data_IF_157853834466
#
_entry.id   IF_157853834466
#
_cell.length_a   1.000
_cell.length_b   1.000
_cell.length_c   1.000
_cell.angle_alpha   90.00
_cell.angle_beta   90.00
_cell.angle_gamma   90.00
#
_symmetry.space_group_name_H-M   'P 1'
#
loop_
_entity.id
_entity.type
_entity.pdbx_description
1 polymer ?
#
# COMPACT_ATOMS: atom_id res chain seq x y z
N UNK A 1 -75.63 -50.35 -9.33
CA UNK A 1 -76.52 -48.87 -8.96
C UNK A 1 -75.89 -48.59 -7.93
N UNK A 2 -75.85 -47.30 -7.55
CA UNK A 2 -75.02 -46.60 -6.73
C UNK A 2 -75.78 -46.87 -5.36
N UNK A 3 -75.18 -46.98 -4.13
CA UNK A 3 -75.38 -46.39 -2.80
C UNK A 3 -74.38 -45.40 -1.87
N UNK A 4 -75.37 -44.42 -2.21
CA UNK A 4 -74.22 -43.45 -0.94
C UNK A 4 -75.31 -43.64 0.26
N UNK A 5 -73.89 -43.53 1.44
CA UNK A 5 -73.73 -43.17 2.36
C UNK A 5 -73.21 -42.22 3.19
N UNK A 6 -73.35 -41.40 3.61
CA UNK A 6 -72.97 -39.74 3.95
C UNK A 6 -72.52 -40.02 5.61
N UNK A 7 -70.90 -40.45 5.55
CA UNK A 7 -70.58 -40.16 7.20
C UNK A 7 -69.95 -39.09 7.21
N UNK A 8 -70.38 -37.57 8.14
CA UNK A 8 -69.76 -36.89 8.85
C UNK A 8 -68.27 -36.54 8.49
N UNK A 9 -67.99 -35.39 8.28
CA UNK A 9 -66.65 -34.19 8.19
C UNK A 9 -65.82 -34.58 9.92
N UNK A 10 -64.52 -35.27 9.63
CA UNK A 10 -63.86 -35.59 10.88
C UNK A 10 -62.97 -33.91 11.09
N UNK A 11 -63.42 -32.90 12.14
CA UNK A 11 -62.55 -31.83 11.90
C UNK A 11 -61.54 -32.26 11.40
N UNK A 12 -60.31 -32.06 11.25
CA UNK A 12 -58.88 -31.71 11.45
C UNK A 12 -58.52 -30.68 11.82
N UNK A 13 -57.33 -30.18 12.69
CA UNK A 13 -56.76 -29.25 13.00
C UNK A 13 -56.39 -28.05 12.20
N UNK A 14 -56.77 -26.96 12.35
CA UNK A 14 -56.36 -25.80 11.84
C UNK A 14 -55.20 -25.05 11.54
N UNK A 15 -54.05 -26.03 11.42
CA UNK A 15 -53.01 -25.76 11.54
C UNK A 15 -51.36 -26.39 10.62
N UNK A 16 -51.98 -26.36 9.61
CA UNK A 16 -51.46 -26.67 8.15
C UNK A 16 -51.31 -25.49 7.26
N UNK A 17 -51.76 -24.36 7.26
CA UNK A 17 -51.72 -22.99 6.46
C UNK A 17 -50.90 -21.89 7.41
N UNK A 18 -49.82 -22.18 8.45
CA UNK A 18 -48.42 -21.68 8.66
C UNK A 18 -47.31 -21.70 7.72
N UNK A 19 -47.43 -21.49 6.50
CA UNK A 19 -46.15 -21.81 5.96
C UNK A 19 -45.20 -20.04 6.46
N UNK A 20 -44.39 -20.80 7.16
CA UNK A 20 -43.04 -19.63 7.81
C UNK A 20 -43.23 -18.10 6.65
N UNK A 21 -43.53 -17.37 6.92
CA UNK A 21 -43.55 -16.58 5.89
C UNK A 21 -41.96 -15.93 5.64
N UNK A 22 -41.49 -16.14 3.97
CA UNK A 22 -40.30 -15.93 3.84
C UNK A 22 -39.35 -14.99 4.31
N UNK A 23 -38.63 -15.32 5.00
CA UNK A 23 -37.53 -14.93 5.90
C UNK A 23 -37.00 -13.89 4.52
N UNK A 24 -37.13 -12.72 4.82
CA UNK A 24 -36.61 -11.44 3.83
C UNK A 24 -35.03 -12.02 3.27
N UNK A 25 -34.90 -12.03 2.08
CA UNK A 25 -32.97 -12.08 1.53
C UNK A 25 -32.41 -11.33 2.74
N UNK A 26 -31.37 -12.39 2.75
CA UNK A 26 -29.87 -11.45 3.57
C UNK A 26 -29.52 -10.49 2.92
N UNK A 27 -29.57 -9.49 4.09
CA UNK A 27 -28.87 -7.59 3.40
C UNK A 27 -28.56 -8.17 2.06
N UNK A 28 -28.59 -7.19 0.65
CA UNK A 28 -27.69 -7.60 -0.20
C UNK A 28 -26.59 -6.85 0.22
N UNK A 29 -25.23 -7.49 -0.53
CA UNK A 29 -24.12 -6.75 -0.03
C UNK A 29 -23.32 -5.46 -0.72
N UNK A 30 -24.57 -4.56 -1.44
CA UNK A 30 -24.75 -3.53 -1.79
C UNK A 30 -24.93 -2.69 -0.55
N UNK A 31 -25.09 -2.77 0.23
CA UNK A 31 -25.46 -1.98 1.86
C UNK A 31 -24.34 -2.37 2.55
N UNK A 32 -23.10 -3.00 2.49
CA UNK A 32 -21.30 -2.68 3.27
C UNK A 32 -21.59 -1.03 3.70
N UNK A 33 -22.27 -0.23 4.32
CA UNK A 33 -21.87 0.91 4.60
C UNK A 33 -19.93 0.98 4.74
N UNK A 34 -19.30 1.32 3.46
CA UNK A 34 -17.88 0.93 3.30
C UNK A 34 -16.94 2.23 4.48
N UNK A 35 -18.06 3.62 4.86
CA UNK A 35 -17.35 4.07 5.45
C UNK A 35 -17.51 4.05 7.12
N UNK A 36 -18.01 2.86 7.05
CA UNK A 36 -17.96 1.97 8.48
C UNK A 36 -17.57 0.98 8.62
N UNK A 37 -17.38 -0.11 7.87
CA UNK A 37 -16.74 -1.12 7.98
C UNK A 37 -15.14 -1.25 8.36
N UNK A 38 -15.60 -2.29 9.17
CA UNK A 38 -14.26 -2.00 10.36
C UNK A 38 -12.82 -2.30 9.87
N UNK A 39 -12.96 -3.37 8.90
CA UNK A 39 -11.63 -3.50 7.82
C UNK A 39 -11.03 -2.50 7.09
N UNK A 40 -12.38 -2.26 6.85
CA UNK A 40 -11.71 -0.83 5.38
C UNK A 40 -11.28 0.13 6.25
N UNK A 41 -11.62 0.30 7.86
CA UNK A 41 -11.15 1.44 8.36
C UNK A 41 -10.03 1.06 9.05
N UNK A 42 -9.43 -0.27 9.36
CA UNK A 42 -8.05 -0.87 9.47
C UNK A 42 -7.64 -0.51 8.36
N UNK A 43 -7.37 -0.96 6.92
CA UNK A 43 -6.59 -0.63 5.80
C UNK A 43 -6.63 0.53 6.14
N UNK A 44 -7.21 1.56 6.20
CA UNK A 44 -7.26 3.17 5.93
C UNK A 44 -5.97 3.75 7.39
N UNK A 45 -6.31 3.00 8.28
CA UNK A 45 -5.66 3.60 9.58
C UNK A 45 -4.20 2.94 9.12
N UNK A 46 -3.90 1.65 8.60
CA UNK A 46 -2.58 0.89 8.28
C UNK A 46 -1.75 1.65 7.07
N UNK A 47 -2.74 2.27 6.19
CA UNK A 47 -1.73 2.56 5.00
C UNK A 47 -1.24 4.63 5.33
N UNK A 48 -2.34 4.99 6.39
CA UNK A 48 -1.50 6.29 7.10
C UNK A 48 -0.91 5.96 8.16
N UNK A 49 -0.94 5.06 8.90
CA UNK A 49 0.42 5.13 9.54
C UNK A 49 1.85 4.24 8.92
N UNK A 50 1.57 3.82 7.62
CA UNK A 50 2.84 3.59 6.68
C UNK A 50 3.01 4.78 5.79
N UNK A 51 2.28 5.56 5.52
CA UNK A 51 3.06 7.20 5.24
C UNK A 51 3.79 8.04 5.69
N UNK A 52 2.80 7.92 6.97
CA UNK A 52 3.40 8.64 8.18
C UNK A 52 4.66 8.48 8.76
N UNK A 53 5.04 6.85 9.06
CA UNK A 53 6.61 6.15 9.81
C UNK A 53 7.49 6.35 8.39
N UNK A 54 7.05 6.63 6.91
CA UNK A 54 7.89 6.61 6.04
C UNK A 54 8.32 8.03 5.46
N UNK A 55 7.62 8.64 5.70
CA UNK A 55 7.99 10.48 6.16
C UNK A 55 8.74 10.73 7.25
N UNK A 56 8.73 9.84 8.07
CA UNK A 56 9.75 10.59 8.88
C UNK A 56 10.99 9.19 9.75
N UNK A 57 10.70 8.25 8.86
CA UNK A 57 12.18 7.25 8.87
C UNK A 57 13.17 8.04 7.88
N UNK A 58 12.89 8.92 6.78
CA UNK A 58 13.90 9.67 5.57
C UNK A 58 14.90 10.38 6.43
N UNK A 59 14.29 10.89 7.97
CA UNK A 59 14.80 11.85 8.51
C UNK A 59 15.86 11.43 9.14
N UNK A 60 16.32 9.95 9.14
CA UNK A 60 17.32 9.32 10.21
C UNK A 60 18.59 9.12 9.62
N UNK A 61 18.47 9.52 8.44
CA UNK A 61 19.77 9.48 7.57
C UNK A 61 21.26 10.37 7.69
N UNK A 62 22.03 9.99 7.04
CA UNK A 62 23.33 11.19 7.69
C UNK A 62 23.03 12.54 7.06
N UNK A 63 23.19 13.76 7.47
CA UNK A 63 22.88 15.12 6.95
C UNK A 63 23.72 14.83 5.58
N UNK A 64 23.28 15.04 4.48
CA UNK A 64 23.89 15.70 3.18
C UNK A 64 23.15 17.30 3.88
N UNK A 65 24.74 17.98 3.40
CA UNK A 65 24.62 19.08 3.90
C UNK A 65 23.73 20.07 3.04
N UNK A 66 22.52 19.81 2.74
CA UNK A 66 21.74 20.50 1.60
C UNK A 66 20.49 19.87 1.66
N UNK A 67 20.08 19.69 2.31
CA UNK A 67 18.97 19.28 2.42
C UNK A 67 18.02 20.09 3.71
N UNK A 68 17.08 20.41 3.46
CA UNK A 68 16.09 21.37 4.07
C UNK A 68 14.81 20.11 4.70
N UNK A 69 14.65 19.92 5.99
CA UNK A 69 13.33 19.49 5.98
C UNK A 69 11.59 20.38 5.62
N UNK A 70 11.23 20.17 5.53
CA UNK A 70 9.87 20.88 5.41
C UNK A 70 8.76 20.25 6.39
N UNK A 71 8.50 21.25 7.75
CA UNK A 71 8.01 20.48 9.21
C UNK A 71 6.22 20.02 8.50
N UNK A 72 5.88 21.09 8.07
CA UNK A 72 4.21 20.91 7.73
C UNK A 72 3.70 19.84 7.13
N UNK A 73 4.18 18.74 6.13
CA UNK A 73 3.91 17.91 6.08
C UNK A 73 4.53 16.70 6.84
N UNK A 74 5.07 16.55 7.85
CA UNK A 74 5.34 16.06 8.64
C UNK A 74 4.28 15.97 9.34
N UNK A 75 3.78 17.03 10.15
CA UNK A 75 2.73 17.69 10.95
C UNK A 75 1.51 17.23 10.50
N UNK A 76 1.46 16.95 9.11
CA UNK A 76 0.32 16.50 8.40
C UNK A 76 0.53 15.33 8.39
N UNK A 77 1.23 14.59 8.21
CA UNK A 77 0.99 12.86 8.13
C UNK A 77 0.53 12.54 9.15
N UNK A 78 1.12 12.90 10.82
CA UNK A 78 0.90 12.67 11.64
C UNK A 78 -0.24 12.71 12.51
N UNK A 79 -1.09 14.00 12.02
CA UNK A 79 -2.51 14.42 11.76
C UNK A 79 -3.50 13.65 11.34
N UNK A 80 -2.96 13.44 10.22
CA UNK A 80 -3.84 12.67 9.17
C UNK A 80 -4.13 10.72 10.02
N UNK A 81 -2.76 10.48 10.47
CA UNK A 81 -2.93 8.96 11.23
C UNK A 81 -3.59 8.89 12.11
N UNK A 82 -3.66 10.17 13.04
CA UNK A 82 -4.46 10.38 14.28
C UNK A 82 -6.16 10.43 13.76
N UNK A 83 -6.00 11.08 12.86
CA UNK A 83 -7.53 11.21 12.50
C UNK A 83 -8.28 9.43 11.98
N UNK A 84 -7.43 8.30 11.35
CA UNK A 84 -7.84 7.36 10.85
C UNK A 84 -7.38 6.11 11.97
N UNK A 85 -6.75 6.42 13.01
CA UNK A 85 -6.78 5.69 13.94
C UNK A 85 -8.02 6.10 14.81
N UNK A 86 -8.35 7.21 15.22
CA UNK A 86 -9.96 8.02 15.94
C UNK A 86 -10.64 7.06 15.22
N UNK A 87 -10.87 7.43 13.84
CA UNK A 87 -11.99 7.02 12.68
C UNK A 87 -12.24 5.29 13.15
N UNK A 88 -10.79 4.70 13.10
CA UNK A 88 -11.13 3.16 13.73
C UNK A 88 -11.84 3.04 14.77
N UNK A 89 -10.91 3.77 16.17
CA UNK A 89 -11.56 3.49 17.46
C UNK A 89 -13.21 3.86 17.33
N UNK A 90 -13.71 4.85 16.86
CA UNK A 90 -14.93 4.92 17.02
C UNK A 90 -15.66 4.33 16.85
N UNK A 91 -15.50 3.58 15.57
CA UNK A 91 -16.46 2.59 15.06
C UNK A 91 -16.35 1.20 16.05
N UNK A 92 -15.24 1.35 16.91
CA UNK A 92 -14.29 -0.41 17.58
C UNK A 92 -15.88 -0.31 18.36
N UNK A 93 -16.67 -1.02 18.61
CA UNK A 93 -17.83 -1.03 19.65
C UNK A 93 -17.45 -1.99 20.94
N UNK A 94 -15.99 -2.83 21.16
CA UNK A 94 -15.58 -3.41 22.12
C UNK A 94 -14.52 -2.95 22.78
N UNK A 95 -14.28 -1.99 22.59
CA UNK A 95 -12.95 -1.07 23.69
C UNK A 95 -13.59 -0.99 25.06
N UNK A 96 -12.76 -1.20 25.89
CA UNK A 96 -13.11 -0.59 27.14
C UNK A 96 -12.93 0.70 27.43
N UNK A 97 -13.53 1.06 28.29
CA UNK A 97 -13.44 2.93 29.11
C UNK A 97 -11.99 3.50 29.23
N UNK A 98 -11.39 1.96 29.86
CA UNK A 98 -9.72 1.79 29.83
C UNK A 98 -8.87 1.92 28.76
N UNK A 99 -9.23 1.34 27.91
CA UNK A 99 -8.42 1.39 26.57
C UNK A 99 -8.44 2.61 25.98
N UNK A 100 -9.86 3.34 25.78
CA UNK A 100 -10.33 4.34 25.17
C UNK A 100 -9.39 5.64 25.64
N UNK A 101 -9.05 5.65 27.28
CA UNK A 101 -8.69 6.38 27.94
C UNK A 101 -7.51 6.44 27.86
N UNK A 102 -6.54 4.96 27.65
CA UNK A 102 -5.02 4.99 27.21
C UNK A 102 -4.68 5.89 26.18
N UNK A 103 -5.68 5.25 25.23
CA UNK A 103 -5.47 5.65 23.83
C UNK A 103 -5.64 7.11 23.36
N UNK A 104 -6.74 7.83 24.20
CA UNK A 104 -6.56 9.37 24.20
C UNK A 104 -5.80 9.86 25.62
N UNK A 105 -5.09 9.57 26.24
CA UNK A 105 -4.05 9.88 26.61
C UNK A 105 -2.60 9.96 26.08
N UNK A 106 -2.26 8.73 25.33
CA UNK A 106 -1.55 8.90 24.25
C UNK A 106 -1.10 10.01 23.02
N UNK A 107 -2.48 10.01 22.87
CA UNK A 107 -3.02 10.73 21.24
C UNK A 107 -2.60 12.39 21.99
N UNK A 108 -3.03 12.52 23.26
CA UNK A 108 -3.08 14.02 23.79
C UNK A 108 -1.49 14.39 24.11
N UNK A 109 -0.24 13.27 24.36
CA UNK A 109 0.99 13.41 24.44
C UNK A 109 1.66 13.95 23.48
N UNK A 110 1.43 12.96 21.94
CA UNK A 110 1.92 12.88 20.86
C UNK A 110 1.23 14.48 20.25
N UNK A 111 0.33 15.06 20.18
CA UNK A 111 -0.26 15.95 19.74
C UNK A 111 0.57 17.05 21.00
N UNK A 112 0.56 17.46 21.79
CA UNK A 112 1.42 17.94 22.65
C UNK A 112 2.92 17.76 22.33
N UNK A 113 3.41 17.19 21.81
CA UNK A 113 4.66 17.04 21.60
C UNK A 113 4.98 17.81 19.69
N UNK A 114 4.10 16.93 18.79
CA UNK A 114 3.80 18.37 17.60
C UNK A 114 3.61 19.72 17.81
N UNK A 115 3.00 20.02 18.70
CA UNK A 115 2.38 21.42 18.83
C UNK A 115 4.09 22.10 19.29
N UNK A 116 4.59 21.87 19.98
CA UNK A 116 6.00 22.06 20.83
C UNK A 116 6.86 22.08 19.39
N UNK A 117 6.91 21.52 18.57
CA UNK A 117 7.68 21.00 17.57
C UNK A 117 7.50 22.33 16.34
N UNK A 118 5.88 22.06 16.29
CA UNK A 118 5.42 23.28 14.99
C UNK A 118 6.04 24.79 15.71
N UNK A 119 5.62 24.99 17.20
CA UNK A 119 5.86 26.69 17.92
C UNK A 119 7.53 26.73 17.44
N UNK A 120 8.47 25.51 17.84
CA UNK A 120 9.59 25.95 17.75
C UNK A 120 10.43 26.25 16.36
N UNK A 121 9.43 25.62 15.29
CA UNK A 121 9.87 26.12 13.84
C UNK A 121 9.18 26.64 13.34
N UNK A 122 8.23 27.41 14.12
CA UNK A 122 7.68 28.72 13.42
C UNK A 122 8.51 29.97 13.09
N UNK A 123 8.73 30.35 12.04
CA UNK A 123 9.39 31.58 11.93
C UNK A 123 8.44 32.93 12.75
N UNK A 124 9.16 33.74 13.69
CA UNK A 124 8.69 35.09 14.40
C UNK A 124 8.22 36.09 13.31
N UNK A 125 7.42 36.50 13.24
CA UNK A 125 6.86 37.42 12.16
C UNK A 125 7.60 38.85 12.92
N UNK A 126 9.10 39.04 11.63
CA UNK A 126 9.88 40.41 12.16
C UNK A 126 8.46 40.94 11.38
N UNK A 127 8.02 42.17 12.04
CA UNK A 127 6.69 42.76 11.67
C UNK A 127 6.77 44.10 10.78
N UNK A 128 7.48 43.97 9.84
CA UNK A 128 7.40 44.64 8.42
C UNK A 128 7.15 43.95 7.32
N UNK A 129 7.13 42.58 7.08
CA UNK A 129 6.19 42.09 5.76
C UNK A 129 5.01 41.52 6.18
N UNK A 130 4.24 42.58 5.16
CA UNK A 130 2.73 42.66 4.80
C UNK A 130 2.48 41.26 3.80
N UNK A 131 2.74 40.13 4.17
CA UNK A 131 2.75 38.84 3.85
C UNK A 131 2.45 37.91 4.74
N UNK A 132 0.58 37.58 4.98
CA UNK A 132 0.36 36.88 5.29
C UNK A 132 0.84 35.42 5.49
N UNK A 133 1.33 34.95 5.78
CA UNK A 133 2.37 33.72 5.39
C UNK A 133 2.67 33.14 6.60
N UNK A 134 2.10 31.68 7.23
CA UNK A 134 3.03 30.78 8.18
C UNK A 134 4.42 30.38 7.59
N UNK A 135 5.38 31.07 7.80
CA UNK A 135 6.67 31.17 7.40
C UNK A 135 7.08 30.23 8.60
N UNK A 136 7.97 28.64 8.19
CA UNK A 136 8.25 27.78 8.51
C UNK A 136 10.09 27.73 8.71
N UNK A 137 10.69 27.57 9.85
CA UNK A 137 12.56 27.51 9.84
C UNK A 137 12.59 25.85 9.06
N UNK A 138 13.13 26.12 8.24
CA UNK A 138 13.73 24.81 8.49
C UNK A 138 14.92 24.02 9.51
N UNK A 139 14.42 22.83 9.52
CA UNK A 139 15.26 22.21 10.72
C UNK A 139 16.67 21.75 10.07
N UNK A 140 17.34 21.52 10.93
CA UNK A 140 18.71 20.45 11.17
C UNK A 140 18.06 19.19 11.38
N UNK A 141 18.34 17.81 10.54
CA UNK A 141 17.88 16.04 10.22
C UNK A 141 18.16 15.84 11.89
N UNK A 142 19.22 16.19 12.56
CA UNK A 142 19.60 15.29 13.89
C UNK A 142 18.78 15.65 15.34
N UNK A 143 17.28 16.43 15.13
CA UNK A 143 17.30 16.50 16.45
C UNK A 143 15.58 16.38 16.60
N UNK A 144 15.06 15.59 15.95
CA UNK A 144 13.62 15.13 15.89
C UNK A 144 13.36 13.50 16.91
N UNK A 145 14.18 13.03 18.09
CA UNK A 145 14.34 12.22 18.49
C UNK A 145 13.43 12.14 19.17
N UNK A 146 12.89 13.07 19.81
CA UNK A 146 11.79 13.37 21.23
C UNK A 146 10.68 12.90 20.32
N UNK A 147 10.38 13.34 19.11
CA UNK A 147 9.29 13.29 18.69
C UNK A 147 8.79 11.86 17.88
N UNK A 148 10.37 11.65 17.81
CA UNK A 148 9.62 9.93 16.66
C UNK A 148 9.63 9.38 18.22
N UNK A 149 10.32 9.08 19.72
CA UNK A 149 10.10 8.25 20.34
C UNK A 149 8.51 8.60 20.49
N UNK A 150 7.52 9.74 20.50
CA UNK A 150 6.61 9.81 20.72
C UNK A 150 5.90 9.16 19.81
N UNK A 151 5.71 9.44 18.66
CA UNK A 151 5.32 8.55 17.91
C UNK A 151 5.15 7.15 18.03
N UNK A 152 6.26 6.36 18.22
CA UNK A 152 6.92 4.80 18.69
C UNK A 152 5.90 4.46 19.86
N UNK A 153 5.99 5.28 21.05
CA UNK A 153 4.87 5.52 22.30
C UNK A 153 3.43 5.41 21.88
N UNK A 154 2.65 6.41 20.90
CA UNK A 154 1.54 6.21 20.25
C UNK A 154 1.37 4.80 20.15
N UNK A 155 1.56 4.31 18.71
CA UNK A 155 1.34 3.11 17.86
C UNK A 155 1.78 1.81 18.67
N UNK A 156 2.96 1.68 19.56
CA UNK A 156 2.75 1.01 21.09
C UNK A 156 1.83 0.23 21.71
N UNK A 157 0.95 1.84 21.88
CA UNK A 157 -0.76 2.06 23.07
C UNK A 157 -1.40 1.42 21.50
N UNK A 158 -1.72 1.68 20.67
CA UNK A 158 -2.45 1.71 19.67
C UNK A 158 -2.49 0.08 19.30
N UNK A 159 -1.12 -0.94 18.95
CA UNK A 159 -1.24 -2.25 18.93
C UNK A 159 -1.60 -3.21 19.96
N UNK A 160 -1.56 -2.48 21.49
CA UNK A 160 -2.25 -3.25 22.43
C UNK A 160 -3.32 -2.64 23.20
N UNK A 161 -4.08 -1.11 23.16
CA UNK A 161 -5.20 -1.03 23.05
C UNK A 161 -6.22 -1.28 22.36
N UNK A 162 -6.09 -0.50 20.97
CA UNK A 162 -7.32 -0.39 19.93
C UNK A 162 -7.09 -1.91 18.80
N UNK A 163 -5.96 -2.59 18.55
CA UNK A 163 -5.71 -3.66 18.13
C UNK A 163 -6.31 -5.45 18.79
N UNK A 164 -5.22 -5.12 20.02
CA UNK A 164 -5.50 -6.08 20.62
C UNK A 164 -6.00 -5.90 21.92
N UNK A 165 -7.07 -5.56 22.43
CA UNK A 165 -7.80 -5.04 23.36
C UNK A 165 -7.18 -6.45 24.60
N UNK A 166 -6.91 -6.35 26.29
CA UNK A 166 -6.43 -7.35 27.09
C UNK A 166 -7.72 -8.74 27.21
N UNK A 167 -9.24 -7.86 26.96
CA UNK A 167 -10.47 -9.05 27.25
C UNK A 167 -10.76 -9.66 25.63
N UNK A 168 -9.39 -9.71 24.60
CA UNK A 168 -9.83 -10.50 23.39
C UNK A 168 -9.18 -11.54 23.18
N UNK A 169 -9.80 -12.55 24.23
CA UNK A 169 -8.37 -13.84 24.61
C UNK A 169 -9.49 -14.91 23.64
N UNK A 170 -8.53 -15.38 22.87
CA UNK A 170 -8.41 -16.36 21.55
C UNK A 170 -9.03 -15.74 20.27
N UNK A 171 -9.25 -14.36 19.99
CA UNK A 171 -9.08 -14.01 18.57
C UNK A 171 -8.01 -14.27 17.84
N UNK A 172 -7.29 -14.21 16.57
CA UNK A 172 -6.43 -14.27 16.35
C UNK A 172 -6.07 -12.39 16.65
N UNK A 173 -4.67 -12.96 16.35
CA UNK A 173 -3.90 -11.51 16.91
C UNK A 173 -3.87 -10.55 15.51
N UNK A 174 -4.54 -9.45 16.04
CA UNK A 174 -4.32 -8.40 14.74
C UNK A 174 -3.02 -7.48 14.96
N UNK A 175 -1.98 -7.75 14.67
CA UNK A 175 -0.85 -6.87 14.35
C UNK A 175 -0.52 -6.07 13.35
N UNK A 176 0.13 -5.33 13.68
CA UNK A 176 0.87 -4.18 12.57
C UNK A 176 1.15 -4.98 11.07
N UNK A 177 1.12 -4.44 10.38
CA UNK A 177 2.01 -5.30 9.08
C UNK A 177 3.25 -6.04 9.70
N UNK A 178 4.23 -6.61 8.75
CA UNK A 178 5.21 -6.87 8.73
C UNK A 178 6.39 -5.19 8.13
N UNK A 179 5.78 -5.07 7.41
CA UNK A 179 6.29 -3.70 6.57
C UNK A 179 6.32 -2.41 8.17
N UNK A 180 5.04 -2.47 8.73
CA UNK A 180 5.14 -0.80 9.39
C UNK A 180 5.66 -1.27 10.47
N UNK A 181 5.95 -2.81 11.23
CA UNK A 181 7.33 -2.79 12.24
C UNK A 181 8.29 -2.89 11.81
N UNK A 182 8.88 -3.05 10.80
CA UNK A 182 9.89 -2.36 9.87
C UNK A 182 10.62 -0.98 10.17
N UNK A 183 9.45 -0.56 9.33
CA UNK A 183 9.45 1.24 9.44
C UNK A 183 9.54 1.78 10.84
N UNK A 184 8.89 0.81 12.28
CA UNK A 184 8.95 1.50 13.44
C UNK A 184 10.57 1.37 13.85
N UNK A 185 10.96 0.28 13.73
CA UNK A 185 12.10 -0.21 14.13
C UNK A 185 13.44 0.99 13.55
N UNK A 186 13.09 1.35 11.85
CA UNK A 186 14.08 2.46 11.39
C UNK A 186 13.27 3.73 12.02
N UNK A 187 12.57 4.11 11.84
CA UNK A 187 12.38 5.26 13.34
C UNK A 187 12.64 5.25 14.57
N UNK A 188 12.94 4.19 15.59
CA UNK A 188 13.67 4.23 16.43
C UNK A 188 14.95 4.41 17.17
N UNK A 189 15.91 4.22 15.57
CA UNK A 189 17.35 4.65 16.20
C UNK A 189 18.15 5.44 16.40
N UNK A 190 18.76 5.75 17.67
CA UNK A 190 20.07 6.61 17.39
C UNK A 190 21.08 5.78 17.23
N UNK A 191 21.89 6.49 16.37
CA UNK A 191 23.33 6.50 15.63
C UNK A 191 24.01 4.93 15.89
N UNK A 192 23.18 4.07 14.82
CA UNK A 192 23.89 2.79 14.92
C UNK A 192 24.05 2.44 12.99
N UNK A 193 24.99 3.07 12.73
CA UNK A 193 25.07 2.47 11.12
C UNK A 193 25.07 1.03 11.27
N UNK A 194 24.10 0.30 10.46
CA UNK A 194 25.06 -0.69 9.97
C UNK A 194 25.72 -0.41 8.75
N UNK A 195 26.99 -0.49 8.26
CA UNK A 195 27.75 -0.57 7.75
C UNK A 195 27.24 -1.23 6.23
N UNK A 196 26.16 -0.71 5.86
CA UNK A 196 25.51 -1.03 4.52
C UNK A 196 24.16 -0.35 3.52
N UNK A 197 23.80 0.57 5.05
CA UNK A 197 22.35 0.87 4.23
C UNK A 197 21.93 2.37 4.25
N UNK A 198 23.18 3.08 3.26
CA UNK A 198 23.07 4.20 3.35
C UNK A 198 21.99 4.51 2.00
N UNK A 199 21.27 5.57 1.74
CA UNK A 199 20.85 6.21 0.77
C UNK A 199 20.56 5.11 -0.87
N UNK A 200 19.96 4.23 -0.30
CA UNK A 200 19.23 3.52 -1.40
C UNK A 200 18.08 3.71 -1.60
N UNK A 201 17.26 4.25 -0.41
CA UNK A 201 15.61 5.04 -0.52
C UNK A 201 15.09 6.06 -1.94
N UNK A 202 17.11 6.43 -2.00
CA UNK A 202 16.07 7.87 -3.15
C UNK A 202 17.19 6.91 -4.45
N UNK A 203 17.99 6.39 -4.38
CA UNK A 203 18.44 4.86 -5.64
C UNK A 203 17.04 4.83 -6.46
N UNK A 204 16.76 5.50 -7.35
CA UNK A 204 16.17 5.48 -8.37
C UNK A 204 16.82 3.80 -8.52
N UNK A 205 15.50 2.81 -8.33
CA UNK A 205 15.92 1.21 -8.45
C UNK A 205 16.86 1.52 -9.70
N UNK A 206 17.83 0.76 -9.93
CA UNK A 206 18.93 0.09 -10.69
C UNK A 206 17.88 0.20 -12.15
N UNK A 207 17.23 -0.41 -12.09
CA UNK A 207 15.81 -1.10 -13.43
C UNK A 207 15.40 -0.04 -13.81
N UNK A 208 15.06 1.59 -13.44
CA UNK A 208 14.10 2.87 -13.89
C UNK A 208 15.97 3.96 -14.28
N UNK A 209 16.83 3.43 -13.72
CA UNK A 209 17.85 4.02 -14.50
C UNK A 209 18.12 4.28 -15.88
N UNK A 210 18.05 5.78 -16.35
CA UNK A 210 18.31 5.81 -18.18
C UNK A 210 19.73 5.00 -18.81
N UNK A 211 20.57 5.66 -17.63
CA UNK A 211 21.77 5.88 -17.42
C UNK A 211 22.86 4.40 -17.35
N UNK A 212 21.92 3.40 -16.65
CA UNK A 212 23.14 2.24 -16.86
C UNK A 212 22.91 1.11 -17.70
N UNK A 213 24.15 0.86 -17.84
CA UNK A 213 24.46 0.02 -18.97
C UNK A 213 24.30 -1.39 -18.76
N UNK A 214 22.49 -1.87 -19.41
CA UNK A 214 22.37 -2.89 -18.66
C UNK A 214 22.66 -4.22 -19.93
N UNK A 215 23.16 -5.13 -19.70
CA UNK A 215 23.41 -6.49 -20.30
C UNK A 215 22.67 -6.79 -21.29
N UNK A 216 21.28 -6.83 -20.92
CA UNK A 216 20.31 -7.29 -21.99
C UNK A 216 18.82 -6.96 -20.92
N UNK A 217 18.05 -6.51 -22.03
CA UNK A 217 16.39 -6.02 -21.58
C UNK A 217 15.88 -6.87 -20.11
N UNK A 218 16.31 -8.16 -20.60
CA UNK A 218 15.72 -9.37 -20.00
C UNK A 218 16.25 -9.18 -18.31
N UNK A 219 17.18 -8.52 -18.08
CA UNK A 219 18.00 -8.84 -17.01
C UNK A 219 17.53 -7.44 -16.18
N UNK A 220 17.30 -6.44 -17.25
CA UNK A 220 16.12 -5.47 -16.67
C UNK A 220 14.76 -5.60 -15.78
N UNK A 221 14.61 -6.61 -16.87
CA UNK A 221 12.89 -6.99 -16.21
C UNK A 221 13.33 -7.91 -15.09
N UNK A 222 14.11 -8.73 -14.80
CA UNK A 222 14.57 -9.39 -13.91
C UNK A 222 14.77 -8.92 -12.81
N UNK A 223 15.71 -7.23 -12.52
CA UNK A 223 16.06 -6.75 -11.52
C UNK A 223 14.50 -5.92 -11.24
N UNK A 224 13.81 -5.45 -12.07
CA UNK A 224 12.55 -5.06 -11.67
C UNK A 224 11.35 -5.88 -11.10
N UNK A 225 11.51 -7.22 -11.28
CA UNK A 225 10.61 -8.36 -10.82
C UNK A 225 11.52 -8.30 -9.11
N UNK A 226 12.57 -8.54 -8.80
CA UNK A 226 13.13 -8.77 -7.96
C UNK A 226 13.23 -7.68 -7.22
N UNK A 227 13.08 -6.48 -7.23
CA UNK A 227 12.64 -5.46 -6.78
C UNK A 227 11.10 -5.15 -6.10
N UNK A 228 10.43 -5.87 -6.48
CA UNK A 228 8.91 -5.35 -6.30
C UNK A 228 8.53 -6.73 -5.51
N UNK A 229 9.03 -8.24 -5.73
CA UNK A 229 8.46 -9.03 -4.92
C UNK A 229 9.74 -9.79 -4.53
N UNK A 230 9.21 -10.54 -3.16
CA UNK A 230 10.19 -11.20 -2.42
C UNK A 230 10.14 -12.58 -3.34
N UNK A 231 11.38 -12.34 -4.39
CA UNK A 231 11.25 -13.75 -5.41
C UNK A 231 12.58 -14.76 -4.92
N UNK A 232 12.54 -15.41 -3.73
CA UNK A 232 13.77 -16.56 -3.75
C UNK A 232 13.70 -17.56 -4.41
N UNK A 233 12.74 -17.56 -5.02
CA UNK A 233 12.87 -18.65 -6.07
C UNK A 233 12.76 -18.70 -7.70
N UNK A 234 13.16 -17.26 -8.42
CA UNK A 234 13.25 -17.01 -9.44
C UNK A 234 14.68 -17.17 -9.88
N UNK A 235 14.89 -18.25 -10.96
CA UNK A 235 16.17 -18.22 -11.44
C UNK A 235 16.79 -16.78 -12.21
N UNK A 236 18.24 -16.56 -11.86
CA UNK A 236 18.69 -15.77 -13.07
C UNK A 236 18.78 -15.56 -14.65
N UNK A 237 18.23 -14.64 -15.17
CA UNK A 237 18.22 -15.19 -16.95
C UNK A 237 19.71 -15.29 -17.02
N UNK A 238 20.35 -14.43 -16.71
CA UNK A 238 22.09 -14.49 -16.85
C UNK A 238 22.30 -16.05 -17.24
N UNK A 239 22.03 -16.78 -16.01
CA UNK A 239 22.08 -18.36 -15.84
C UNK A 239 21.44 -19.20 -16.67
N UNK A 240 20.02 -19.05 -16.59
CA UNK A 240 19.24 -20.18 -17.51
C UNK A 240 17.85 -18.84 -18.07
N UNK A 241 18.31 -18.41 -18.92
CA UNK A 241 16.90 -17.67 -19.58
C UNK A 241 15.62 -18.22 -19.69
N UNK A 242 15.56 -19.54 -20.29
CA UNK A 242 14.83 -20.51 -20.34
C UNK A 242 13.72 -20.59 -19.27
N UNK A 243 14.80 -21.76 -18.44
CA UNK A 243 14.40 -21.24 -16.29
C UNK A 243 13.59 -20.16 -15.98
N UNK A 244 14.15 -18.72 -16.07
CA UNK A 244 13.57 -17.94 -15.89
C UNK A 244 11.99 -17.27 -16.36
N UNK A 245 12.22 -17.74 -17.74
CA UNK A 245 10.81 -17.48 -18.45
C UNK A 245 9.44 -18.89 -17.95
N UNK A 246 10.06 -19.74 -17.91
CA UNK A 246 9.19 -20.86 -17.37
C UNK A 246 8.72 -20.46 -15.82
N UNK A 247 9.45 -20.12 -15.24
CA UNK A 247 8.89 -19.11 -13.79
C UNK A 247 7.84 -18.04 -13.95
N UNK A 248 7.84 -17.77 -15.18
CA UNK A 248 6.84 -16.41 -15.15
C UNK A 248 5.31 -16.86 -16.02
N UNK A 249 5.62 -18.37 -16.57
CA UNK A 249 4.33 -18.94 -17.38
C UNK A 249 2.96 -19.27 -16.85
N UNK A 250 3.16 -18.89 -15.11
CA UNK A 250 1.85 -19.02 -14.56
C UNK A 250 1.14 -17.98 -14.59
N UNK A 251 1.62 -16.53 -14.96
CA UNK A 251 1.10 -15.60 -14.68
C UNK A 251 0.96 -15.16 -13.62
N UNK A 252 1.26 -15.96 -12.01
CA UNK A 252 1.39 -15.47 -10.99
C UNK A 252 2.03 -13.75 -10.30
N UNK A 253 3.02 -14.61 -10.88
CA UNK A 253 4.78 -13.26 -10.36
C UNK A 253 4.30 -12.04 -11.37
N UNK A 254 3.65 -12.17 -12.84
CA UNK A 254 3.85 -10.64 -13.29
C UNK A 254 2.13 -10.36 -12.98
N UNK A 255 1.28 -10.55 -12.58
CA UNK A 255 0.40 -10.38 -12.01
C UNK A 255 0.52 -9.40 -10.46
N UNK A 256 1.13 -9.87 -9.54
CA UNK A 256 1.86 -9.85 -8.20
C UNK A 256 2.96 -8.52 -8.41
N UNK A 257 3.66 -8.70 -9.58
CA UNK A 257 4.69 -7.24 -10.17
C UNK A 257 4.25 -6.45 -10.44
N UNK A 258 2.95 -6.09 -11.24
CA UNK A 258 1.89 -5.79 -12.08
C UNK A 258 1.73 -4.38 -11.53
N UNK A 259 0.86 -5.10 -9.60
CA UNK A 259 -0.03 -5.03 -8.63
C UNK A 259 1.13 -3.83 -7.69
N UNK A 260 2.06 -4.40 -7.50
CA UNK A 260 3.37 -3.81 -6.81
C UNK A 260 3.61 -2.22 -7.32
N UNK A 261 4.11 -2.57 -8.79
CA UNK A 261 4.35 -1.40 -9.63
C UNK A 261 3.40 -0.25 -9.82
N UNK A 262 2.10 -0.94 -9.68
CA UNK A 262 1.16 0.01 -9.73
C UNK A 262 0.87 1.23 -8.11
N UNK A 263 1.09 0.19 -7.23
CA UNK A 263 1.12 0.66 -6.27
C UNK A 263 2.08 2.02 -5.78
N UNK A 264 3.28 1.48 -6.14
CA UNK A 264 4.43 2.49 -6.42
C UNK A 264 4.51 3.69 -7.24
N UNK A 265 3.22 3.53 -8.22
CA UNK A 265 3.18 4.89 -8.80
C UNK A 265 2.18 6.12 -8.58
N UNK A 266 2.30 6.72 -8.94
CA UNK A 266 1.63 7.98 -8.34
C UNK A 266 0.06 7.73 -9.16
N UNK A 267 -0.25 7.30 -10.40
CA UNK A 267 -1.61 7.00 -10.45
C UNK A 267 -1.70 5.35 -10.07
N UNK A 268 -2.03 5.24 -8.91
CA UNK A 268 -2.54 3.77 -8.23
C UNK A 268 -3.92 3.00 -8.91
N UNK A 269 -4.49 3.10 -10.29
CA UNK A 269 -5.28 2.52 -10.80
C UNK A 269 -5.31 1.40 -11.60
N UNK A 270 -6.26 0.46 -11.68
CA UNK A 270 -5.99 -0.36 -12.66
C UNK A 270 -5.55 -1.86 -12.29
N UNK A 271 -5.91 -1.99 -10.86
CA UNK A 271 -5.34 -3.05 -10.00
C UNK A 271 -5.73 -4.07 -10.55
N UNK A 272 -5.26 -5.56 -10.75
CA UNK A 272 -5.83 -6.88 -11.32
C UNK A 272 -6.48 -7.38 -9.76
N UNK A 273 -7.36 -7.92 -9.74
CA UNK A 273 -8.28 -8.07 -8.43
C UNK A 273 -8.56 -9.24 -8.25
N UNK A 274 -8.31 -10.10 -9.33
CA UNK A 274 -8.02 -11.68 -9.60
C UNK A 274 -7.37 -12.48 -10.32
N UNK A 275 -6.52 -13.01 -9.24
CA UNK A 275 -5.42 -13.82 -9.50
C UNK A 275 -5.85 -15.42 -9.05
N UNK A 276 -5.45 -16.20 -10.10
CA UNK A 276 -5.15 -17.83 -9.65
C UNK A 276 -4.53 -18.44 -9.33
N UNK A 277 -4.65 -18.90 -8.39
CA UNK A 277 -3.43 -19.88 -7.48
C UNK A 277 -3.37 -20.83 -7.90
N UNK A 278 -4.55 -21.51 -8.31
CA UNK A 278 -4.64 -23.37 -8.79
C UNK A 278 -4.13 -23.25 -10.07
N UNK A 279 -2.80 -22.96 -10.78
CA UNK A 279 -1.80 -22.78 -12.00
C UNK A 279 -1.92 -24.21 -12.34
N UNK A 280 -1.72 -25.22 -11.90
CA UNK A 280 -1.79 -26.56 -12.24
C UNK A 280 -2.85 -26.77 -13.35
N UNK A 281 -3.62 -26.14 -13.19
CA UNK A 281 -5.05 -26.12 -14.44
C UNK A 281 -4.38 -24.93 -15.62
N UNK A 282 -3.92 -25.43 -16.55
CA UNK A 282 -3.46 -24.56 -17.61
C UNK A 282 -4.47 -23.31 -17.91
N UNK A 283 -5.38 -23.85 -18.04
CA UNK A 283 -6.63 -22.52 -18.18
C UNK A 283 -6.68 -21.57 -16.88
N UNK A 284 -6.18 -21.80 -16.00
CA UNK A 284 -5.95 -20.86 -14.98
C UNK A 284 -4.65 -19.77 -15.12
N UNK A 285 -3.84 -20.33 -15.08
CA UNK A 285 -2.10 -19.65 -16.05
C UNK A 285 -2.64 -18.87 -17.08
N UNK A 286 -3.73 -19.19 -17.90
CA UNK A 286 -3.63 -18.58 -19.13
C UNK A 286 -4.78 -17.31 -19.09
N UNK A 287 -5.62 -17.67 -18.01
CA UNK A 287 -6.72 -16.20 -17.32
C UNK A 287 -5.28 -15.42 -17.12
N UNK A 288 -4.56 -15.83 -15.72
CA UNK A 288 -3.52 -14.66 -15.25
C UNK A 288 -2.77 -13.98 -16.15
N UNK A 289 -2.18 -14.65 -17.38
CA UNK A 289 -1.79 -13.95 -18.86
C UNK A 289 -2.78 -13.09 -19.28
N UNK A 290 -3.70 -13.32 -19.37
CA UNK A 290 -4.85 -13.01 -19.96
C UNK A 290 -5.32 -11.66 -19.48
N UNK A 291 -5.13 -11.44 -17.79
CA UNK A 291 -5.73 -10.75 -16.77
C UNK A 291 -4.21 -9.59 -16.80
N UNK A 292 -3.32 -9.81 -16.84
CA UNK A 292 -1.92 -9.05 -17.17
C UNK A 292 -1.90 -8.32 -18.03
N UNK A 293 -2.37 -9.26 -19.67
CA UNK A 293 -2.00 -8.46 -21.00
C UNK A 293 -3.15 -7.17 -21.05
N UNK A 294 -3.98 -7.77 -20.28
CA UNK A 294 -5.26 -6.58 -20.54
C UNK A 294 -5.26 -5.72 -19.58
N UNK A 295 -4.38 -5.79 -17.77
CA UNK A 295 -3.82 -4.57 -17.61
C UNK A 295 -3.01 -4.01 -18.21
N UNK A 296 -1.80 -4.44 -19.04
CA UNK A 296 -1.18 -3.52 -19.39
C UNK A 296 -1.51 -2.73 -20.42
N UNK A 297 -2.83 -3.47 -21.47
CA UNK A 297 -3.13 -2.51 -22.28
C UNK A 297 -4.15 -1.35 -21.61
N UNK A 298 -4.55 -1.46 -21.01
CA UNK A 298 -5.44 -0.41 -20.26
C UNK A 298 -4.96 0.59 -19.39
N UNK A 299 -3.52 0.08 -18.84
CA UNK A 299 -2.92 1.52 -17.99
C UNK A 299 -1.83 1.55 -19.03
N UNK A 300 -1.25 1.39 -19.35
CA UNK A 300 0.52 1.56 -19.71
C UNK A 300 -0.01 1.86 -21.62
N UNK A 301 -1.48 1.42 -22.08
CA UNK A 301 -1.32 1.55 -23.74
C UNK A 301 -0.68 0.86 -24.59
N UNK A 302 -0.37 -0.16 -23.63
CA UNK A 302 0.86 -1.39 -24.08
C UNK A 302 0.30 -2.51 -24.98
N UNK A 303 0.26 -2.91 -26.00
CA UNK A 303 -0.56 -4.05 -26.83
C UNK A 303 0.74 -5.07 -27.15
N UNK A 304 0.66 -5.92 -26.67
CA UNK A 304 1.47 -7.42 -26.92
C UNK A 304 1.12 -7.56 -28.39
N UNK A 305 1.77 -7.84 -29.01
CA UNK A 305 1.99 -8.28 -30.71
C UNK A 305 2.23 -9.86 -30.72
N UNK A 306 1.18 -10.46 -31.08
CA UNK A 306 0.77 -11.96 -31.21
C UNK A 306 0.69 -12.78 -30.22
N UNK A 307 0.43 -12.15 -28.63
CA UNK A 307 0.49 -12.62 -27.53
C UNK A 307 -0.42 -13.91 -27.32
N UNK A 308 -0.27 -14.51 -27.28
CA UNK A 308 -0.92 -16.47 -27.24
C UNK A 308 -1.33 -16.50 -25.67
N UNK A 309 -1.53 -16.47 -24.67
CA UNK A 309 -1.61 -16.86 -23.40
C UNK A 309 -1.22 -18.36 -23.37
N UNK A 310 -2.52 -19.24 -24.22
CA UNK A 310 -2.62 -20.48 -24.40
C UNK A 310 -0.56 -21.01 -24.58
N UNK A 311 -0.10 -20.53 -25.51
CA UNK A 311 1.20 -21.17 -25.93
C UNK A 311 2.20 -20.56 -24.65
N UNK A 312 1.99 -19.61 -24.25
CA UNK A 312 3.01 -19.42 -23.26
C UNK A 312 2.77 -20.44 -21.82
N UNK A 313 1.82 -20.36 -21.68
CA UNK A 313 1.30 -21.24 -20.37
C UNK A 313 1.48 -22.88 -20.64
N UNK A 314 1.70 -23.58 -21.86
CA UNK A 314 1.71 -24.75 -22.21
C UNK A 314 3.71 -24.52 -22.50
N UNK A 315 4.59 -23.68 -21.97
CA UNK A 315 5.59 -23.67 -22.26
C UNK A 315 6.26 -23.89 -23.66
N UNK A 316 5.82 -23.56 -24.60
CA UNK A 316 6.31 -24.13 -26.03
C UNK A 316 7.38 -22.75 -26.19
N UNK A 317 8.26 -23.05 -27.09
CA UNK A 317 9.68 -22.23 -27.13
C UNK A 317 9.11 -21.03 -27.74
N UNK A 318 8.28 -20.97 -28.98
CA UNK A 318 7.37 -19.60 -29.45
C UNK A 318 6.77 -18.53 -28.56
N UNK A 319 5.90 -19.45 -27.59
CA UNK A 319 5.49 -19.18 -26.07
C UNK A 319 6.47 -18.18 -25.33
N UNK A 320 7.45 -19.14 -25.00
CA UNK A 320 8.12 -18.60 -24.07
C UNK A 320 9.09 -17.05 -24.64
N UNK A 321 9.16 -16.79 -26.11
CA UNK A 321 9.85 -15.44 -26.89
C UNK A 321 8.72 -14.87 -26.80
N UNK A 322 7.35 -15.10 -27.10
CA UNK A 322 6.13 -14.23 -27.08
C UNK A 322 6.46 -13.55 -25.24
N UNK A 323 6.44 -14.38 -24.41
CA UNK A 323 6.44 -14.27 -22.92
C UNK A 323 8.10 -12.60 -22.96
N UNK A 324 9.06 -13.31 -23.15
CA UNK A 324 9.98 -12.29 -23.61
C UNK A 324 9.47 -11.05 -23.74
N UNK A 325 9.56 -11.05 -25.50
CA UNK A 325 8.69 -9.84 -25.44
C UNK A 325 8.13 -8.94 -24.64
N UNK A 326 6.63 -9.51 -24.76
CA UNK A 326 5.88 -8.78 -23.75
C UNK A 326 6.21 -8.52 -22.45
N UNK A 327 7.19 -9.38 -21.66
CA UNK A 327 8.41 -8.76 -20.47
C UNK A 327 9.31 -7.28 -20.71
N UNK A 328 9.75 -7.47 -21.82
CA UNK A 328 10.57 -6.21 -21.97
C UNK A 328 10.01 -4.74 -22.46
N UNK A 329 8.80 -5.24 -23.24
CA UNK A 329 7.98 -4.28 -23.81
C UNK A 329 7.36 -3.06 -22.32
N UNK A 330 6.68 -4.47 -21.45
CA UNK A 330 6.08 -3.78 -20.43
C UNK A 330 7.02 -3.77 -19.31
N UNK A 331 8.38 -3.43 -19.46
CA UNK A 331 9.25 -3.30 -18.59
C UNK A 331 9.94 -1.84 -18.74
N UNK A 332 9.71 -1.47 -20.53
CA UNK A 332 10.25 -0.23 -21.18
C UNK A 332 8.82 0.89 -20.32
N UNK A 333 7.88 0.16 -20.57
CA UNK A 333 6.15 1.20 -20.57
C UNK A 333 6.72 1.72 -19.02
N UNK A 334 6.97 0.88 -17.81
CA UNK A 334 6.91 1.18 -16.76
C UNK A 334 8.21 2.06 -16.28
N UNK A 335 9.20 1.61 -16.83
CA UNK A 335 10.78 3.21 -16.78
C UNK A 335 10.06 3.81 -17.32
N UNK A 336 9.11 4.17 -18.50
CA UNK A 336 9.06 5.72 -18.74
C UNK A 336 8.22 6.59 -17.81
N UNK A 337 7.04 5.58 -17.66
CA UNK A 337 6.04 6.27 -16.56
C UNK A 337 6.86 6.54 -15.19
N UNK A 338 7.90 5.75 -14.72
CA UNK A 338 8.54 6.06 -13.47
C UNK A 338 9.40 7.48 -13.29
N UNK A 339 10.13 7.17 -14.90
CA UNK A 339 10.59 8.75 -15.42
C UNK A 339 10.27 9.82 -15.24
N UNK A 340 9.20 9.43 -16.15
CA UNK A 340 8.16 10.90 -16.33
C UNK A 340 7.93 11.37 -14.94
N UNK A 341 7.31 10.17 -13.92
CA UNK A 341 7.14 10.94 -12.64
C UNK A 341 8.34 11.56 -11.92
N UNK A 342 9.55 10.89 -11.93
CA UNK A 342 10.75 11.89 -11.10
C UNK A 342 11.19 13.13 -12.09
N UNK A 343 11.00 13.26 -13.16
CA UNK A 343 10.94 14.37 -13.79
C UNK A 343 9.88 15.56 -14.00
N UNK A 344 8.58 15.32 -13.35
CA UNK A 344 8.27 16.03 -13.32
C UNK A 344 7.96 16.55 -11.43
N UNK A 345 8.51 15.63 -10.84
CA UNK A 345 8.80 16.43 -9.12
C UNK A 345 10.26 16.96 -8.96
N UNK A 346 11.18 16.82 -10.43
CA UNK A 346 12.53 17.59 -10.64
C UNK A 346 12.03 19.02 -11.22
N UNK A 347 11.17 18.85 -12.11
CA UNK A 347 10.38 20.20 -12.28
C UNK A 347 9.72 21.31 -11.63
N UNK A 348 9.10 20.51 -10.36
CA UNK A 348 8.54 21.16 -9.32
C UNK A 348 9.13 22.07 -8.37
N UNK A 349 10.61 21.53 -8.40
CA UNK A 349 11.61 21.33 -7.26
C UNK A 349 12.41 22.52 -7.84
N UNK A 350 12.66 23.01 -9.29
CA UNK A 350 13.74 24.11 -9.76
C UNK A 350 12.53 25.14 -10.29
N UNK A 351 11.24 25.13 -10.24
CA UNK A 351 10.57 26.28 -10.84
C UNK A 351 10.32 26.62 -9.27
N UNK A 352 10.61 26.43 -7.99
CA UNK A 352 10.64 27.07 -6.70
C UNK A 352 12.13 27.56 -6.08
N UNK A 353 13.15 26.88 -6.78
CA UNK A 353 14.29 27.51 -7.00
C UNK A 353 14.35 28.98 -7.63
N UNK A 354 14.03 28.67 -8.80
CA UNK A 354 13.79 29.65 -9.57
C UNK A 354 12.79 31.39 -9.14
N UNK A 355 11.62 31.05 -8.73
CA UNK A 355 10.96 31.86 -8.22
C UNK A 355 11.32 32.43 -6.90
N UNK A 356 12.46 32.33 -6.30
CA UNK A 356 13.06 32.39 -4.90
C UNK A 356 14.49 33.48 -5.25
N UNK A 357 14.83 33.34 -6.28
CA UNK A 357 16.02 34.05 -6.90
C UNK A 357 15.63 34.93 -8.15
N UNK A 358 14.37 35.49 -8.64
CA UNK A 358 13.76 36.49 -8.63
C UNK A 358 13.20 37.65 -8.05
N UNK A 359 13.37 37.15 -6.84
CA UNK A 359 12.41 38.01 -5.78
C UNK A 359 13.69 38.58 -4.74
N UNK A 360 15.21 38.57 -5.30
CA UNK A 360 16.71 39.15 -4.59
C UNK A 360 16.89 40.08 -5.70
#
# INVERSE_FOLDING_TARGET
MLGFSLTKLSEEPEDLDRLPTPIAPPPSWHNLDVETDLDVLMQHMFDDIEIMLTAWAIIVGPPSESEHVQILPLLQTVTEMLNSVKNYILHRHDLTEFALGKLRNEALKLLETMSHLETKYRALEDGNSATSGYLYNTSDFGMLDRERTAILAYLDSVEKHALNPPHHVGSPYAGYSAEIKKLMTKTSGPGGCAPGMGLDSLKVSSWVDRKADWESELARSYAMIVDTIDTHSLTDPRVDRDAFLQGLTDGIILCTTYNSLVKKSRRSFGLINKIHHDTLRTYRATENLSFFAAACKFRFDTVFIDYKPADIARKTPAGLDMLEDALNLFTSAVVKEFNFSLQQTRRKSRFIDVASLSIS
#
